data_IF_681623433353
#
_entry.id   IF_681623433353
#
_cell.length_a   1.000
_cell.length_b   1.000
_cell.length_c   1.000
_cell.angle_alpha   90.00
_cell.angle_beta   90.00
_cell.angle_gamma   90.00
#
_symmetry.space_group_name_H-M   'P 1'
#
loop_
_entity.id
_entity.type
_entity.pdbx_description
1 polymer ?
#
# COMPACT_ATOMS: atom_id res chain seq x y z
N UNK A 1 -46.76 45.78 -1.96
CA UNK A 1 -46.93 44.96 -3.26
C UNK A 1 -45.56 45.68 -4.17
N UNK A 2 -44.59 45.33 -4.96
CA UNK A 2 -43.65 43.86 -4.90
C UNK A 2 -42.59 44.45 -5.69
N UNK A 3 -41.55 44.34 -5.57
CA UNK A 3 -40.23 44.21 -5.70
C UNK A 3 -39.89 43.05 -6.99
N UNK A 4 -39.01 43.64 -7.91
CA UNK A 4 -38.24 42.75 -8.99
C UNK A 4 -37.07 42.72 -7.98
N UNK A 5 -36.60 40.99 -7.60
CA UNK A 5 -35.03 40.72 -7.10
C UNK A 5 -34.74 39.54 -8.12
N UNK A 6 -33.64 40.59 -8.88
CA UNK A 6 -32.86 39.53 -10.01
C UNK A 6 -31.90 38.74 -9.57
N UNK A 7 -32.31 37.57 -9.79
CA UNK A 7 -31.88 36.02 -9.78
C UNK A 7 -30.39 36.21 -10.39
N UNK A 8 -29.20 36.13 -9.65
CA UNK A 8 -28.09 35.84 -10.86
C UNK A 8 -27.66 34.74 -9.92
N UNK A 9 -27.74 33.61 -10.65
CA UNK A 9 -27.11 32.39 -10.28
C UNK A 9 -25.16 32.21 -10.52
N UNK A 10 -25.20 32.07 -9.35
CA UNK A 10 -23.70 31.63 -9.24
C UNK A 10 -23.46 30.73 -9.82
N UNK A 11 -22.34 30.37 -10.78
CA UNK A 11 -21.54 28.79 -11.10
C UNK A 11 -21.27 27.59 -10.01
N UNK A 12 -21.50 27.08 -9.96
CA UNK A 12 -21.69 25.61 -8.81
C UNK A 12 -20.24 25.19 -9.47
N UNK A 13 -18.97 25.83 -8.72
CA UNK A 13 -17.40 25.46 -8.88
C UNK A 13 -18.00 24.14 -8.39
N UNK A 14 -17.84 23.29 -8.63
CA UNK A 14 -16.95 21.63 -8.25
C UNK A 14 -15.65 21.59 -7.82
N UNK A 15 -15.53 21.31 -6.41
CA UNK A 15 -13.65 21.42 -6.05
C UNK A 15 -13.10 20.47 -7.21
N UNK A 16 -12.19 20.68 -8.14
CA UNK A 16 -11.49 19.45 -8.84
C UNK A 16 -9.90 18.99 -7.35
N UNK A 17 -10.28 18.12 -6.94
CA UNK A 17 -9.82 17.50 -5.79
C UNK A 17 -8.36 17.48 -6.71
N UNK A 18 -7.38 18.61 -6.80
CA UNK A 18 -6.33 18.54 -7.39
C UNK A 18 -5.59 17.27 -6.50
N UNK A 19 -5.28 16.12 -7.16
CA UNK A 19 -4.26 14.98 -6.30
C UNK A 19 -2.92 15.74 -6.24
N UNK A 20 -2.67 16.14 -4.58
CA UNK A 20 -1.21 16.27 -4.40
C UNK A 20 -0.06 15.65 -4.65
N UNK A 21 0.27 16.16 -6.22
CA UNK A 21 1.21 15.10 -6.74
C UNK A 21 2.80 15.06 -5.96
N UNK A 22 2.93 15.77 -4.98
CA UNK A 22 4.06 16.33 -4.15
C UNK A 22 4.31 15.51 -3.21
N UNK A 23 3.28 14.88 -2.54
CA UNK A 23 3.39 13.47 -1.48
C UNK A 23 4.42 12.51 -2.33
N UNK A 24 3.78 11.92 -3.59
CA UNK A 24 4.17 10.85 -4.58
C UNK A 24 5.32 11.20 -4.40
N UNK A 25 5.89 12.31 -5.57
CA UNK A 25 7.13 12.89 -5.47
C UNK A 25 8.00 12.54 -4.54
N UNK A 26 7.59 13.36 -3.47
CA UNK A 26 8.33 12.77 -2.33
C UNK A 26 8.77 11.64 -2.02
N UNK A 27 7.56 10.54 -1.71
CA UNK A 27 7.56 9.25 -1.18
C UNK A 27 8.68 8.23 -2.76
N UNK A 28 8.70 8.63 -3.61
CA UNK A 28 9.43 8.49 -4.64
C UNK A 28 10.89 8.69 -4.71
N UNK A 29 10.70 9.89 -4.48
CA UNK A 29 12.50 10.52 -4.03
C UNK A 29 13.53 9.66 -2.74
N UNK A 30 12.35 9.83 -2.26
CA UNK A 30 13.01 8.97 -0.74
C UNK A 30 13.26 7.91 -1.11
N UNK A 31 11.74 6.46 -1.38
CA UNK A 31 12.18 5.57 -1.84
C UNK A 31 13.16 5.08 -2.73
N UNK A 32 14.04 6.25 -3.54
CA UNK A 32 14.81 5.79 -4.91
C UNK A 32 16.87 6.11 -4.19
N UNK A 33 16.27 7.17 -3.21
CA UNK A 33 17.79 7.50 -2.82
C UNK A 33 17.92 6.28 -1.68
N UNK A 34 17.18 5.43 -0.67
CA UNK A 34 17.06 4.45 -0.14
C UNK A 34 17.84 3.77 -1.01
N UNK A 35 17.56 2.91 -2.32
CA UNK A 35 17.94 1.77 -2.88
C UNK A 35 19.48 1.73 -3.56
N UNK A 36 19.75 3.48 -3.90
CA UNK A 36 21.31 3.74 -3.68
C UNK A 36 21.59 3.49 -2.81
N UNK A 37 21.92 3.83 -1.26
CA UNK A 37 22.37 3.71 -0.37
C UNK A 37 22.43 2.26 -0.36
N UNK A 38 21.55 1.06 -0.30
CA UNK A 38 21.65 -0.36 -0.43
C UNK A 38 22.53 -1.08 -1.22
N UNK A 39 22.77 -0.66 -2.47
CA UNK A 39 23.38 -0.79 -3.79
C UNK A 39 25.27 -0.18 -3.31
N UNK A 40 25.09 0.89 -2.60
CA UNK A 40 26.61 1.57 -3.02
C UNK A 40 27.96 0.70 -1.65
N UNK A 41 27.25 -0.23 -1.32
CA UNK A 41 28.10 -1.12 -0.53
C UNK A 41 28.60 -2.07 -1.41
N UNK A 42 29.44 -1.84 -2.63
CA UNK A 42 30.17 -2.73 -3.50
C UNK A 42 31.13 -4.15 -2.87
N UNK A 43 30.42 -4.66 -2.22
CA UNK A 43 30.42 -6.38 -1.97
C UNK A 43 29.71 -7.23 -3.06
N UNK A 44 30.81 -6.98 -4.46
CA UNK A 44 30.33 -7.81 -5.61
C UNK A 44 29.95 -9.03 -5.96
N UNK A 45 30.23 -9.79 -4.50
CA UNK A 45 29.82 -11.23 -3.76
C UNK A 45 28.35 -11.52 -3.76
N UNK A 46 27.83 -10.17 -3.37
CA UNK A 46 26.17 -10.14 -2.72
C UNK A 46 25.11 -10.14 -3.37
N UNK A 47 25.41 -10.06 -4.89
CA UNK A 47 23.62 -9.53 -5.64
C UNK A 47 23.06 -11.40 -6.09
N UNK A 48 22.95 -11.15 -4.54
CA UNK A 48 21.47 -11.91 -4.14
C UNK A 48 20.41 -11.61 -5.33
N UNK A 49 19.19 -12.00 -5.81
CA UNK A 49 18.30 -11.67 -6.83
C UNK A 49 17.27 -10.95 -5.93
N UNK A 50 17.36 -9.63 -6.78
CA UNK A 50 16.29 -8.26 -6.42
C UNK A 50 15.13 -8.65 -6.05
N UNK A 51 14.50 -8.48 -5.08
CA UNK A 51 12.90 -8.87 -4.84
C UNK A 51 12.13 -8.24 -5.90
N UNK A 52 10.89 -8.90 -6.53
CA UNK A 52 10.36 -8.77 -7.66
C UNK A 52 9.19 -7.41 -7.10
N UNK A 53 8.81 -6.34 -7.89
CA UNK A 53 7.51 -5.44 -7.44
C UNK A 53 6.19 -6.02 -6.97
N UNK A 54 5.68 -5.80 -5.95
CA UNK A 54 4.50 -6.01 -5.43
C UNK A 54 3.60 -5.32 -5.92
N UNK A 55 2.55 -5.59 -6.91
CA UNK A 55 1.56 -5.34 -7.65
C UNK A 55 0.19 -4.98 -7.12
N UNK A 56 0.06 -5.16 -5.78
CA UNK A 56 -1.25 -4.91 -5.42
C UNK A 56 -1.81 -6.20 -5.48
N UNK A 57 -1.85 -7.24 -6.32
CA UNK A 57 -2.76 -8.49 -6.04
C UNK A 57 -2.62 -9.39 -4.89
N UNK A 58 -3.99 -9.50 -4.30
CA UNK A 58 -3.90 -10.32 -3.34
C UNK A 58 -3.33 -11.93 -3.43
N UNK A 59 -3.42 -12.94 -4.42
CA UNK A 59 -2.90 -13.22 -4.54
C UNK A 59 -1.32 -13.73 -4.39
N UNK A 60 -0.51 -12.70 -4.43
CA UNK A 60 0.65 -12.40 -4.55
C UNK A 60 1.26 -11.99 -3.38
N UNK A 61 0.14 -12.16 -2.61
CA UNK A 61 0.92 -11.13 -1.69
C UNK A 61 1.66 -12.52 -0.23
N UNK A 62 1.52 -13.57 -0.61
CA UNK A 62 1.98 -14.59 0.15
C UNK A 62 3.50 -15.08 -0.80
N UNK A 63 3.56 -14.90 -2.11
CA UNK A 63 4.64 -15.14 -2.85
C UNK A 63 5.77 -13.90 -2.44
N UNK A 64 4.77 -12.59 -2.46
CA UNK A 64 5.99 -11.81 -2.60
C UNK A 64 6.77 -11.57 -0.88
N UNK A 65 5.55 -12.14 0.03
CA UNK A 65 6.55 -11.81 1.52
C UNK A 65 7.64 -12.60 1.73
N UNK A 66 6.95 -13.95 0.98
CA UNK A 66 8.40 -15.13 1.10
C UNK A 66 9.35 -14.87 0.21
N UNK A 67 9.46 -14.24 -0.57
CA UNK A 67 10.46 -13.73 -1.48
C UNK A 67 11.87 -12.77 -0.70
N UNK A 68 10.52 -11.75 0.28
CA UNK A 68 11.12 -10.98 1.17
C UNK A 68 11.81 -10.96 1.53
N UNK A 69 11.32 -12.66 2.89
CA UNK A 69 12.01 -13.15 3.56
C UNK A 69 13.07 -13.92 3.33
N UNK A 70 13.15 -14.42 2.58
CA UNK A 70 14.22 -15.10 1.73
C UNK A 70 15.71 -14.01 1.46
N UNK A 71 15.33 -12.93 0.84
CA UNK A 71 16.13 -11.38 0.72
C UNK A 71 17.07 -11.39 1.86
N UNK A 72 16.15 -11.08 3.15
CA UNK A 72 16.46 -10.96 4.32
C UNK A 72 17.68 -11.94 4.74
N UNK A 73 17.52 -13.24 5.13
CA UNK A 73 18.04 -14.37 5.25
C UNK A 73 19.23 -13.94 4.28
N UNK A 74 19.20 -14.06 2.95
CA UNK A 74 20.46 -13.95 1.98
C UNK A 74 21.03 -12.59 2.31
N UNK A 75 20.75 -11.80 2.72
CA UNK A 75 21.28 -10.38 3.03
C UNK A 75 21.08 -9.92 4.44
N UNK A 76 21.86 -10.92 5.47
CA UNK A 76 21.77 -10.34 6.82
C UNK A 76 22.24 -9.10 7.26
N UNK A 77 23.72 -8.21 6.58
CA UNK A 77 24.07 -7.55 6.70
C UNK A 77 23.38 -6.31 6.30
N UNK A 78 23.23 -6.38 4.97
CA UNK A 78 22.42 -5.33 4.67
C UNK A 78 21.09 -4.88 4.72
N UNK A 79 20.17 -5.53 5.15
CA UNK A 79 19.14 -5.84 5.75
C UNK A 79 18.92 -6.34 7.49
N UNK A 80 19.70 -5.73 8.19
CA UNK A 80 19.71 -5.73 9.62
C UNK A 80 18.60 -5.29 10.71
N UNK A 81 18.08 -4.44 10.00
CA UNK A 81 16.89 -3.48 11.34
C UNK A 81 15.46 -3.27 10.45
N UNK A 82 14.65 -3.61 11.53
CA UNK A 82 13.47 -3.63 11.05
C UNK A 82 13.15 -1.82 10.23
N UNK A 83 13.37 -1.38 10.43
CA UNK A 83 13.79 0.14 9.59
C UNK A 83 13.75 -0.19 7.89
N UNK A 84 14.68 -0.83 8.14
CA UNK A 84 15.48 -1.27 6.24
C UNK A 84 14.77 -2.16 5.85
N UNK A 85 14.28 -3.58 6.53
CA UNK A 85 12.35 -4.09 6.13
C UNK A 85 11.72 -3.43 5.61
N UNK A 86 11.54 -2.35 5.93
CA UNK A 86 10.10 -1.46 6.07
C UNK A 86 10.51 -0.89 4.79
N UNK A 87 11.57 -0.11 4.90
CA UNK A 87 11.79 0.43 3.78
C UNK A 87 11.82 -0.10 2.28
N UNK A 88 12.59 -1.30 2.59
CA UNK A 88 13.00 -2.33 1.37
C UNK A 88 11.10 -2.46 0.79
N UNK A 89 10.52 -3.23 1.78
CA UNK A 89 9.12 -3.83 1.26
C UNK A 89 8.52 -2.29 0.40
N UNK A 90 8.34 -1.20 0.89
CA UNK A 90 7.53 0.11 0.67
C UNK A 90 8.34 0.57 -0.73
N UNK A 91 9.63 0.13 -0.91
CA UNK A 91 10.20 0.40 -2.15
C UNK A 91 9.97 -0.30 -3.23
N UNK A 92 9.61 -1.58 -3.21
CA UNK A 92 8.94 -2.93 -3.61
C UNK A 92 7.50 -2.95 -3.84
N UNK A 93 6.78 -1.99 -3.41
CA UNK A 93 5.28 -1.72 -3.58
C UNK A 93 5.33 -0.74 -4.80
N UNK A 94 4.25 -1.16 -5.51
CA UNK A 94 4.25 -0.22 -7.26
C UNK A 94 2.82 -1.00 -7.57
N UNK A 95 2.37 0.12 -8.30
CA UNK A 95 1.27 -0.02 -9.13
C UNK A 95 -0.11 0.76 -8.61
N UNK A 96 -0.86 0.76 -8.23
CA UNK A 96 -2.42 1.67 -8.04
C UNK A 96 -2.72 1.02 -6.43
N UNK A 97 -1.17 1.12 -6.07
CA UNK A 97 -0.92 0.94 -4.43
C UNK A 97 -0.62 2.32 -4.03
N UNK A 98 -0.64 2.88 -4.73
CA UNK A 98 0.20 4.35 -4.31
C UNK A 98 -0.49 5.23 -2.78
N UNK A 99 -1.45 5.28 -2.72
CA UNK A 99 -2.38 5.70 -1.53
C UNK A 99 -1.71 5.11 -0.50
N UNK A 100 -1.26 3.79 -0.74
CA UNK A 100 -1.10 2.95 0.56
C UNK A 100 0.30 3.17 1.38
N UNK A 101 1.16 3.31 -0.04
CA UNK A 101 2.51 3.54 0.48
C UNK A 101 2.85 4.54 0.79
N UNK A 102 2.25 5.77 0.26
CA UNK A 102 2.58 7.18 1.01
C UNK A 102 1.73 7.17 1.85
N UNK A 103 1.11 6.86 2.57
CA UNK A 103 0.19 6.77 4.07
C UNK A 103 0.70 5.78 5.32
N UNK A 104 1.49 4.66 4.82
CA UNK A 104 3.00 3.91 5.32
C UNK A 104 4.56 4.73 5.42
N UNK A 105 4.68 5.30 4.16
CA UNK A 105 6.32 5.99 3.92
C UNK A 105 6.03 7.28 4.93
N UNK A 106 4.73 8.37 5.20
CA UNK A 106 4.83 8.89 5.95
C UNK A 106 4.79 8.74 7.32
N UNK A 107 4.10 7.52 7.99
CA UNK A 107 4.06 6.96 9.54
C UNK A 107 5.74 6.47 9.25
N UNK A 108 6.51 6.11 8.94
CA UNK A 108 7.84 5.25 9.09
C UNK A 108 8.59 6.82 8.94
N UNK A 109 8.31 8.33 8.24
CA UNK A 109 9.22 9.06 8.43
C UNK A 109 8.41 10.55 8.84
N UNK A 110 7.79 10.16 10.05
CA UNK A 110 6.67 11.82 9.99
C UNK A 110 7.60 12.69 10.41
N UNK A 111 7.10 13.87 9.83
CA UNK A 111 7.77 14.97 9.25
C UNK A 111 7.81 16.17 10.54
N UNK A 112 6.79 15.90 11.28
CA UNK A 112 6.62 16.76 12.68
C UNK A 112 7.63 15.65 13.69
N UNK A 113 8.12 16.68 14.61
CA UNK A 113 9.21 16.54 15.56
C UNK A 113 8.10 16.29 16.39
N UNK A 114 7.32 15.67 16.39
CA UNK A 114 5.86 15.15 17.61
C UNK A 114 7.00 13.57 17.91
N UNK A 115 7.57 13.53 19.68
CA UNK A 115 8.31 12.64 20.01
C UNK A 115 7.50 11.41 20.11
N UNK A 116 5.64 11.33 19.95
CA UNK A 116 5.05 10.45 20.18
C UNK A 116 5.11 9.29 19.05
N UNK A 117 4.43 10.05 17.90
CA UNK A 117 4.30 9.36 16.61
C UNK A 117 6.35 8.99 16.47
N UNK A 118 7.09 9.79 16.55
CA UNK A 118 8.26 9.20 16.13
C UNK A 118 9.03 8.06 17.01
N UNK A 119 8.56 8.06 18.29
CA UNK A 119 8.68 6.86 19.24
C UNK A 119 7.71 5.80 18.48
N UNK A 120 6.33 6.14 17.98
CA UNK A 120 5.62 4.83 17.96
C UNK A 120 6.25 4.29 16.17
N UNK A 121 6.48 4.89 15.39
CA UNK A 121 7.25 4.45 14.50
C UNK A 121 8.54 3.70 14.64
N UNK A 122 9.39 4.27 15.20
CA UNK A 122 10.57 3.52 15.95
C UNK A 122 10.29 2.34 16.55
N UNK A 123 9.41 1.84 17.24
CA UNK A 123 9.43 0.94 18.05
C UNK A 123 8.73 0.06 17.80
N UNK A 124 7.60 0.25 16.25
CA UNK A 124 7.00 -0.85 15.84
C UNK A 124 7.83 -1.62 14.87
N UNK A 125 8.13 -3.06 15.28
CA UNK A 125 8.82 -4.26 14.56
C UNK A 125 8.40 -4.16 13.38
N UNK A 126 9.49 -5.45 12.47
CA UNK A 126 9.64 -6.16 11.40
C UNK A 126 7.81 -6.78 11.26
N UNK A 127 7.71 -7.64 12.25
CA UNK A 127 6.45 -8.44 12.16
C UNK A 127 5.44 -7.97 12.38
N UNK A 128 5.08 -6.45 13.28
CA UNK A 128 3.90 -6.08 13.28
C UNK A 128 3.76 -5.26 12.22
N UNK A 129 5.00 -5.09 11.18
CA UNK A 129 4.71 -3.75 9.92
C UNK A 129 4.09 -5.06 8.92
N UNK A 130 4.69 -5.97 8.94
CA UNK A 130 4.30 -7.67 8.35
C UNK A 130 2.97 -7.63 8.10
N UNK A 131 2.34 -8.25 9.46
CA UNK A 131 0.88 -8.30 9.85
C UNK A 131 0.04 -7.44 8.85
N UNK A 132 0.52 -5.82 9.48
CA UNK A 132 -0.67 -5.16 8.86
C UNK A 132 -0.68 -4.77 6.80
N UNK A 133 0.29 -5.02 6.64
CA UNK A 133 0.21 -5.63 5.56
C UNK A 133 -0.17 -6.52 4.57
N UNK A 134 -0.53 -7.70 5.27
CA UNK A 134 -0.87 -8.66 5.09
C UNK A 134 -2.62 -8.38 5.38
N UNK A 135 -2.79 -7.70 6.41
CA UNK A 135 -4.31 -7.54 6.58
C UNK A 135 -5.02 -6.16 5.74
N UNK A 136 -3.60 -5.74 5.12
CA UNK A 136 -4.61 -4.80 4.29
C UNK A 136 -5.01 -5.58 2.62
N UNK A 137 -3.97 -6.34 2.35
CA UNK A 137 -4.19 -7.19 0.87
C UNK A 137 -4.62 -8.58 0.65
N UNK A 138 -5.15 -8.96 2.55
CA UNK A 138 -6.14 -10.39 2.64
C UNK A 138 -7.27 -9.65 2.28
N UNK A 139 -8.14 -11.06 2.04
CA UNK A 139 -9.42 -10.63 1.90
C UNK A 139 -10.01 -10.48 3.14
N UNK A 140 -10.48 -9.69 3.43
CA UNK A 140 -11.66 -9.11 4.29
C UNK A 140 -12.75 -10.32 4.26
N UNK A 141 -12.68 -11.31 4.82
CA UNK A 141 -14.03 -12.27 4.91
C UNK A 141 -14.21 -12.98 3.68
N UNK A 142 -13.39 -13.73 2.78
CA UNK A 142 -13.37 -14.63 1.91
C UNK A 142 -14.65 -15.18 2.34
N UNK A 143 -15.06 -15.73 3.56
CA UNK A 143 -16.63 -16.97 3.60
C UNK A 143 -17.44 -15.55 3.26
N UNK A 144 -17.78 -14.45 3.59
CA UNK A 144 -18.77 -13.38 3.74
C UNK A 144 -19.25 -13.51 2.34
N UNK A 145 -17.96 -13.01 1.42
CA UNK A 145 -17.73 -12.75 -0.23
C UNK A 145 -18.31 -14.26 -1.05
N UNK A 146 -17.95 -15.09 -0.52
CA UNK A 146 -17.93 -16.58 -1.68
C UNK A 146 -19.51 -16.48 -1.02
N UNK A 147 -20.15 -16.39 0.30
CA UNK A 147 -21.18 -16.37 0.83
C UNK A 147 -22.21 -15.61 -0.17
N UNK A 148 -21.72 -14.61 -0.55
CA UNK A 148 -22.50 -12.84 -1.05
C UNK A 148 -22.62 -13.73 -2.78
N UNK A 149 -21.65 -14.52 -3.08
CA UNK A 149 -21.51 -14.55 -4.58
C UNK A 149 -22.45 -16.13 -4.84
N UNK A 150 -22.57 -17.19 -3.55
CA UNK A 150 -23.22 -18.08 -3.94
C UNK A 150 -24.18 -17.70 -3.84
N UNK A 151 -24.87 -16.67 -2.42
CA UNK A 151 -26.26 -16.09 -2.69
C UNK A 151 -26.62 -15.81 -4.15
N UNK A 152 -25.94 -14.89 -4.64
CA UNK A 152 -26.29 -14.24 -5.85
C UNK A 152 -26.37 -15.05 -7.26
N UNK A 153 -25.42 -15.96 -6.68
CA UNK A 153 -25.56 -16.99 -8.33
C UNK A 153 -27.11 -18.36 -7.95
N UNK A 154 -26.95 -18.27 -6.56
CA UNK A 154 -28.95 -18.98 -6.37
C UNK A 154 -29.64 -18.02 -6.85
N UNK A 155 -29.45 -16.96 -6.54
CA UNK A 155 -30.61 -16.04 -7.13
C UNK A 155 -30.60 -15.65 -8.73
N UNK A 156 -29.91 -15.86 -9.35
CA UNK A 156 -29.71 -16.08 -10.81
C UNK A 156 -30.35 -17.00 -11.76
N UNK A 157 -30.04 -18.28 -10.72
CA UNK A 157 -30.65 -19.41 -11.26
C UNK A 157 -32.29 -19.47 -10.94
N UNK A 158 -32.61 -18.88 -12.01
CA UNK A 158 -34.11 -18.70 -11.93
C UNK A 158 -34.74 -20.08 -12.39
N UNK A 159 -35.28 -21.03 -11.56
CA UNK A 159 -36.29 -22.24 -11.75
C UNK A 159 -36.76 -22.11 -12.56
N UNK A 160 -37.39 -21.36 -13.80
CA UNK A 160 -37.93 -21.41 -15.07
C UNK A 160 -37.40 -22.02 -16.08
N UNK A 161 -36.38 -22.95 -16.05
CA UNK A 161 -36.28 -22.98 -17.37
C UNK A 161 -36.12 -24.63 -17.44
N UNK A 162 -37.25 -25.52 -16.30
CA UNK A 162 -37.24 -26.84 -16.65
C UNK A 162 -38.56 -27.06 -15.90
N UNK A 163 -39.45 -26.55 -16.81
CA UNK A 163 -40.46 -26.80 -16.89
C UNK A 163 -41.23 -26.86 -18.57
N UNK A 164 -41.27 -27.92 -18.98
CA UNK A 164 -41.73 -28.03 -20.78
C UNK A 164 -43.12 -28.98 -20.35
#
# INVERSE_FOLDING_TARGET
MTTPSGSTAAPDVKPKVEHDDTDEQWARTISTAILQTIDDKKDEASKGPTPEPFLGKQLDTRCFLLNLELYFAMNPVKVNTDKKKKMLLLSLVKGDTGEWKIRETMKLFPEDDDSKKKKEAAEETWSSFKQRFQNEWQPVNVVREAQMKIKEIKMKDRANKYVN
#
